data_IF_774942425739
#
_entry.id   IF_774942425739
#
_cell.length_a   1.000
_cell.length_b   1.000
_cell.length_c   1.000
_cell.angle_alpha   90.00
_cell.angle_beta   90.00
_cell.angle_gamma   90.00
#
_symmetry.space_group_name_H-M   'P 1'
#
loop_
_entity.id
_entity.type
_entity.pdbx_description
1 polymer ?
2 non-polymer ?
3 non-polymer ?
4 water ?
#
# COMPACT_ATOMS: atom_id res chain seq x y z
N UNK A 4 21.48 -11.31 19.83
CA UNK A 4 20.55 -10.16 19.46
C UNK A 4 19.18 -10.70 19.01
N UNK A 5 18.07 -10.40 19.73
CA UNK A 5 16.77 -10.98 19.40
C UNK A 5 16.25 -10.44 18.06
N UNK A 6 15.47 -11.26 17.34
CA UNK A 6 14.80 -10.80 16.10
C UNK A 6 13.60 -9.94 16.48
N UNK A 7 13.33 -8.87 15.72
CA UNK A 7 12.24 -7.99 16.10
C UNK A 7 10.88 -8.61 15.85
N UNK A 8 9.90 -8.17 16.65
CA UNK A 8 8.47 -8.54 16.54
C UNK A 8 7.74 -7.43 15.77
N UNK A 9 8.32 -6.23 15.76
CA UNK A 9 7.71 -5.01 15.18
C UNK A 9 8.82 -4.06 14.71
N UNK A 10 8.60 -3.44 13.56
CA UNK A 10 9.53 -2.44 12.96
C UNK A 10 8.74 -1.18 12.70
N UNK A 11 9.44 -0.10 12.51
CA UNK A 11 8.78 1.12 12.01
C UNK A 11 9.27 1.40 10.62
N UNK A 12 8.31 1.89 9.84
CA UNK A 12 8.51 2.14 8.40
C UNK A 12 8.10 3.58 8.14
N UNK A 13 8.98 4.32 7.49
CA UNK A 13 8.74 5.67 6.98
C UNK A 13 8.33 5.55 5.52
N UNK A 14 7.24 6.19 5.16
CA UNK A 14 6.83 6.36 3.76
C UNK A 14 6.87 7.84 3.44
N UNK A 15 7.57 8.24 2.40
CA UNK A 15 7.51 9.62 1.90
C UNK A 15 7.01 9.62 0.48
N UNK A 16 6.24 10.62 0.12
CA UNK A 16 5.88 10.89 -1.27
C UNK A 16 6.04 12.37 -1.54
N UNK A 17 6.76 12.68 -2.59
CA UNK A 17 6.98 14.08 -2.98
C UNK A 17 7.01 14.23 -4.48
N UNK A 18 6.11 15.01 -5.01
CA UNK A 18 6.19 15.45 -6.40
C UNK A 18 7.09 16.69 -6.39
N UNK A 19 8.26 16.56 -6.95
CA UNK A 19 9.34 17.56 -6.83
C UNK A 19 9.15 18.68 -7.85
N UNK A 20 8.20 18.59 -8.77
CA UNK A 20 7.97 19.64 -9.76
C UNK A 20 9.17 19.93 -10.62
N UNK A 21 9.97 18.89 -10.90
CA UNK A 21 11.12 18.97 -11.82
C UNK A 21 12.11 20.04 -11.35
N UNK A 22 12.21 20.27 -10.04
CA UNK A 22 13.19 21.20 -9.47
C UNK A 22 14.07 20.44 -8.52
N UNK A 23 15.34 20.82 -8.36
CA UNK A 23 16.16 20.27 -7.31
C UNK A 23 15.62 20.63 -5.94
N UNK A 24 15.88 19.76 -4.95
CA UNK A 24 15.41 20.06 -3.62
C UNK A 24 16.25 21.14 -2.98
N UNK A 25 15.75 21.68 -1.87
CA UNK A 25 16.55 22.62 -1.09
C UNK A 25 17.62 21.86 -0.34
N UNK A 26 18.54 22.59 0.29
CA UNK A 26 19.73 21.94 0.91
C UNK A 26 19.32 21.11 2.14
N UNK A 27 18.23 21.47 2.80
CA UNK A 27 17.79 20.74 4.01
C UNK A 27 16.37 20.20 3.82
N UNK A 28 16.23 18.88 3.94
CA UNK A 28 14.90 18.22 3.79
C UNK A 28 14.65 17.34 5.00
N UNK A 29 15.40 17.51 6.09
CA UNK A 29 15.25 16.68 7.29
C UNK A 29 13.84 16.69 7.90
N UNK A 30 13.10 17.80 7.77
CA UNK A 30 11.72 17.93 8.32
C UNK A 30 10.82 16.83 7.74
N UNK A 31 11.09 16.40 6.51
CA UNK A 31 10.30 15.32 5.87
C UNK A 31 10.49 14.02 6.63
N UNK A 32 11.75 13.62 6.84
CA UNK A 32 12.06 12.32 7.49
C UNK A 32 11.76 12.36 8.99
N UNK A 33 11.64 13.55 9.56
CA UNK A 33 11.29 13.72 10.97
C UNK A 33 9.76 13.79 11.16
N UNK A 34 8.95 13.76 10.11
CA UNK A 34 7.48 13.87 10.22
C UNK A 34 7.12 15.16 10.97
N UNK A 35 7.70 16.27 10.54
CA UNK A 35 7.47 17.62 11.11
C UNK A 35 6.71 18.48 10.10
N UNK A 36 5.72 19.23 10.58
CA UNK A 36 5.00 20.21 9.75
C UNK A 36 3.57 20.23 10.19
N UNK A 37 2.66 19.96 9.26
CA UNK A 37 1.20 19.93 9.52
C UNK A 37 0.73 18.49 9.63
N UNK A 38 -0.41 18.29 10.29
CA UNK A 38 -1.09 17.02 10.33
C UNK A 38 -0.77 16.28 11.59
N UNK A 39 -0.68 14.95 11.46
CA UNK A 39 -0.34 14.04 12.58
C UNK A 39 1.18 13.87 12.56
N UNK A 40 1.87 14.62 13.42
CA UNK A 40 3.30 14.75 13.41
C UNK A 40 3.93 13.91 14.53
N UNK A 41 5.22 13.72 14.35
CA UNK A 41 6.02 12.87 15.27
C UNK A 41 6.58 13.69 16.43
N UNK A 42 6.60 13.09 17.61
CA UNK A 42 7.10 13.77 18.82
C UNK A 42 8.58 14.09 18.68
N UNK A 43 8.95 15.28 19.17
CA UNK A 43 10.36 15.72 19.17
C UNK A 43 11.26 14.71 19.86
N UNK A 44 10.77 14.06 20.88
CA UNK A 44 11.57 13.13 21.70
C UNK A 44 12.04 11.92 20.87
N UNK A 45 11.42 11.67 19.71
CA UNK A 45 11.78 10.57 18.81
C UNK A 45 12.74 10.99 17.70
N UNK A 46 13.17 12.23 17.62
CA UNK A 46 13.89 12.71 16.42
C UNK A 46 15.12 11.90 16.12
N UNK A 47 15.83 11.38 17.15
CA UNK A 47 17.11 10.72 16.87
C UNK A 47 16.91 9.22 16.66
N UNK A 48 15.69 8.72 16.84
CA UNK A 48 15.38 7.28 16.77
C UNK A 48 15.18 6.96 15.31
N UNK A 49 16.02 6.11 14.69
CA UNK A 49 15.84 5.84 13.28
C UNK A 49 14.64 4.94 13.09
N UNK A 50 13.91 5.15 11.99
CA UNK A 50 12.99 4.13 11.51
C UNK A 50 13.83 2.97 10.98
N UNK A 51 13.24 1.78 10.96
CA UNK A 51 13.92 0.58 10.46
C UNK A 51 14.11 0.63 8.94
N UNK A 52 13.07 1.08 8.25
CA UNK A 52 13.02 1.13 6.77
C UNK A 52 12.47 2.50 6.38
N UNK A 53 13.11 3.17 5.42
CA UNK A 53 12.62 4.42 4.81
C UNK A 53 12.33 4.11 3.36
N UNK A 54 11.11 4.41 2.91
CA UNK A 54 10.69 4.23 1.52
C UNK A 54 10.31 5.59 0.98
N UNK A 55 11.01 6.03 -0.06
CA UNK A 55 10.94 7.43 -0.54
C UNK A 55 10.47 7.43 -1.99
N UNK A 56 9.22 7.85 -2.24
CA UNK A 56 8.66 7.95 -3.57
C UNK A 56 8.71 9.36 -4.06
N UNK A 57 9.27 9.59 -5.22
CA UNK A 57 9.23 10.89 -5.87
C UNK A 57 8.53 10.79 -7.22
N UNK A 58 8.00 11.91 -7.62
CA UNK A 58 7.41 12.14 -8.97
C UNK A 58 7.97 13.45 -9.49
N UNK A 59 8.04 13.57 -10.79
CA UNK A 59 8.67 14.76 -11.42
C UNK A 59 10.05 14.98 -10.80
N UNK A 60 10.78 13.88 -10.61
CA UNK A 60 12.10 13.92 -9.99
C UNK A 60 13.15 14.21 -11.05
N UNK A 61 13.86 15.36 -10.94
CA UNK A 61 14.85 15.74 -11.96
C UNK A 61 16.26 15.23 -11.70
N UNK A 62 16.49 14.56 -10.59
CA UNK A 62 17.84 14.15 -10.17
C UNK A 62 18.19 12.81 -10.77
N UNK A 63 19.47 12.54 -10.86
CA UNK A 63 19.92 11.16 -11.12
C UNK A 63 19.69 10.33 -9.85
N UNK A 64 19.69 9.02 -10.01
CA UNK A 64 19.62 8.11 -8.85
C UNK A 64 20.78 8.42 -7.90
N UNK A 65 21.99 8.62 -8.45
CA UNK A 65 23.15 8.86 -7.57
C UNK A 65 22.92 10.14 -6.79
N UNK A 66 22.53 11.21 -7.46
CA UNK A 66 22.35 12.52 -6.82
C UNK A 66 21.30 12.42 -5.70
N UNK A 67 20.19 11.74 -5.95
CA UNK A 67 19.13 11.66 -4.92
C UNK A 67 19.54 10.77 -3.75
N UNK A 68 20.20 9.65 -4.04
CA UNK A 68 20.66 8.72 -2.98
C UNK A 68 21.65 9.44 -2.06
N UNK A 69 22.57 10.22 -2.65
CA UNK A 69 23.51 11.07 -1.88
C UNK A 69 22.71 11.89 -0.86
N UNK A 70 21.72 12.63 -1.36
CA UNK A 70 20.93 13.57 -0.55
C UNK A 70 20.20 12.82 0.53
N UNK A 71 19.56 11.71 0.18
CA UNK A 71 18.78 10.95 1.17
C UNK A 71 19.70 10.42 2.26
N UNK A 72 20.77 9.75 1.88
CA UNK A 72 21.69 9.16 2.88
C UNK A 72 22.28 10.23 3.81
N UNK A 73 22.67 11.37 3.25
CA UNK A 73 23.22 12.52 4.03
C UNK A 73 22.16 12.98 5.03
N UNK A 74 20.92 13.13 4.59
CA UNK A 74 19.81 13.64 5.44
C UNK A 74 19.58 12.67 6.61
N UNK A 75 19.53 11.37 6.33
CA UNK A 75 19.32 10.37 7.41
C UNK A 75 20.51 10.34 8.36
N UNK A 76 21.73 10.39 7.81
CA UNK A 76 22.98 10.41 8.62
C UNK A 76 22.93 11.59 9.59
N UNK A 77 22.54 12.77 9.10
CA UNK A 77 22.45 13.99 9.93
C UNK A 77 21.46 13.74 11.08
N UNK A 78 20.26 13.22 10.76
CA UNK A 78 19.19 13.00 11.77
C UNK A 78 19.63 11.96 12.80
N UNK A 79 20.15 10.85 12.34
CA UNK A 79 20.21 9.61 13.15
C UNK A 79 21.63 9.20 13.52
N UNK A 80 22.64 9.76 12.82
CA UNK A 80 24.06 9.30 12.93
C UNK A 80 24.20 7.86 12.47
N UNK A 81 23.27 7.39 11.66
CA UNK A 81 23.33 6.02 11.08
C UNK A 81 23.51 6.14 9.58
N UNK A 82 24.40 5.32 9.05
CA UNK A 82 24.63 5.19 7.60
C UNK A 82 23.71 4.08 7.06
N UNK A 83 22.62 4.51 6.43
CA UNK A 83 21.63 3.55 5.93
C UNK A 83 22.19 2.82 4.71
N UNK A 84 21.69 1.62 4.52
CA UNK A 84 22.01 0.76 3.35
C UNK A 84 20.89 0.87 2.32
N UNK A 85 21.27 0.87 1.08
CA UNK A 85 20.34 0.92 -0.04
C UNK A 85 19.83 -0.48 -0.28
N UNK A 86 18.53 -0.70 -0.12
CA UNK A 86 17.87 -1.99 -0.39
C UNK A 86 17.57 -2.04 -1.87
N UNK A 87 16.97 -0.99 -2.42
CA UNK A 87 16.55 -0.97 -3.80
C UNK A 87 16.35 0.47 -4.25
N UNK A 88 16.48 0.68 -5.54
CA UNK A 88 16.14 1.96 -6.19
C UNK A 88 15.61 1.61 -7.57
N UNK A 89 14.50 2.19 -7.98
CA UNK A 89 13.94 1.94 -9.30
C UNK A 89 13.29 3.19 -9.81
N UNK A 90 13.53 3.54 -11.05
CA UNK A 90 13.03 4.76 -11.68
C UNK A 90 12.33 4.39 -12.99
N UNK A 91 11.16 4.96 -13.21
CA UNK A 91 10.48 4.94 -14.51
C UNK A 91 10.28 6.39 -14.88
N UNK A 92 10.92 6.85 -15.93
CA UNK A 92 10.85 8.25 -16.37
C UNK A 92 11.28 9.13 -15.20
N UNK A 93 10.38 9.92 -14.62
CA UNK A 93 10.71 10.79 -13.47
C UNK A 93 9.97 10.34 -12.20
N UNK A 94 9.54 9.10 -12.16
CA UNK A 94 8.89 8.43 -11.00
C UNK A 94 9.89 7.48 -10.37
N UNK A 95 10.20 7.63 -9.12
CA UNK A 95 11.29 6.89 -8.47
C UNK A 95 10.87 6.39 -7.10
N UNK A 96 11.38 5.24 -6.76
CA UNK A 96 11.29 4.69 -5.42
C UNK A 96 12.68 4.32 -4.89
N UNK A 97 12.99 4.73 -3.68
CA UNK A 97 14.23 4.35 -2.96
C UNK A 97 13.84 3.65 -1.69
N UNK A 98 14.45 2.52 -1.38
CA UNK A 98 14.27 1.84 -0.09
C UNK A 98 15.60 1.80 0.62
N UNK A 99 15.64 2.37 1.80
CA UNK A 99 16.82 2.37 2.68
C UNK A 99 16.48 1.63 3.95
N UNK A 100 17.46 0.95 4.54
CA UNK A 100 17.25 0.23 5.80
C UNK A 100 18.44 0.36 6.70
N UNK A 101 18.20 0.26 8.01
CA UNK A 101 19.28 0.20 9.02
C UNK A 101 20.27 -0.88 8.58
N UNK A 102 21.60 -0.69 8.82
CA UNK A 102 22.55 -1.74 8.47
C UNK A 102 22.36 -3.08 9.20
N UNK A 103 21.80 -3.06 10.40
CA UNK A 103 21.55 -4.29 11.20
C UNK A 103 20.50 -5.15 10.49
N UNK A 104 19.76 -4.58 9.53
CA UNK A 104 18.71 -5.34 8.82
C UNK A 104 19.21 -5.97 7.54
N UNK A 105 20.46 -5.76 7.18
CA UNK A 105 20.92 -6.15 5.84
C UNK A 105 20.75 -7.66 5.59
N UNK A 106 20.96 -8.47 6.63
CA UNK A 106 20.86 -9.97 6.57
C UNK A 106 19.48 -10.44 7.07
N UNK A 107 18.52 -9.53 7.21
CA UNK A 107 17.08 -9.86 7.46
C UNK A 107 16.30 -9.67 6.17
N UNK A 108 16.85 -8.98 5.20
CA UNK A 108 16.14 -8.53 3.98
C UNK A 108 16.59 -9.40 2.83
N UNK A 109 15.66 -9.99 2.11
CA UNK A 109 15.98 -10.90 1.02
C UNK A 109 14.88 -10.84 -0.02
N UNK A 110 15.04 -11.54 -1.15
CA UNK A 110 13.99 -11.64 -2.20
C UNK A 110 13.57 -10.24 -2.63
N UNK A 111 14.51 -9.38 -2.96
CA UNK A 111 14.23 -8.01 -3.36
C UNK A 111 13.78 -8.05 -4.82
N UNK A 112 12.61 -7.46 -5.09
CA UNK A 112 12.03 -7.33 -6.45
C UNK A 112 11.74 -5.87 -6.75
N UNK A 113 11.86 -5.48 -8.02
CA UNK A 113 11.46 -4.15 -8.48
C UNK A 113 10.68 -4.33 -9.75
N UNK A 114 9.78 -3.41 -10.02
CA UNK A 114 9.06 -3.43 -11.30
C UNK A 114 8.45 -2.06 -11.54
N UNK A 115 7.95 -1.83 -12.72
CA UNK A 115 7.21 -0.60 -13.07
C UNK A 115 6.07 -0.98 -13.99
N UNK A 116 5.09 -0.11 -14.02
CA UNK A 116 3.98 -0.16 -14.95
C UNK A 116 3.84 1.20 -15.58
N UNK A 117 3.73 1.24 -16.90
CA UNK A 117 3.43 2.42 -17.69
C UNK A 117 1.96 2.48 -17.95
N UNK A 118 1.28 3.55 -17.55
CA UNK A 118 -0.19 3.58 -17.75
C UNK A 118 -0.53 4.21 -19.10
N UNK A 119 -1.76 3.98 -19.56
CA UNK A 119 -2.31 4.70 -20.74
C UNK A 119 -1.90 4.07 -22.06
N UNK A 120 -2.35 4.66 -23.19
CA UNK A 120 -2.08 4.21 -24.59
C UNK A 120 -1.79 5.45 -25.45
N UNK A 121 -0.67 5.46 -26.19
CA UNK A 121 -0.33 6.44 -27.26
C UNK A 121 -0.22 7.87 -26.67
N UNK A 122 -1.23 8.72 -26.88
CA UNK A 122 -1.39 10.09 -26.29
C UNK A 122 -1.01 10.09 -24.80
N UNK A 123 -1.52 9.10 -24.05
CA UNK A 123 -1.53 9.01 -22.57
C UNK A 123 -0.42 8.07 -22.06
N UNK A 124 0.38 7.45 -22.95
CA UNK A 124 1.62 6.69 -22.57
C UNK A 124 2.82 7.63 -22.73
N UNK A 125 3.59 7.81 -21.64
CA UNK A 125 4.91 8.45 -21.76
C UNK A 125 5.33 9.18 -20.50
N UNK A 126 4.43 9.40 -19.53
CA UNK A 126 4.99 9.92 -18.27
C UNK A 126 4.37 9.43 -16.96
N UNK A 127 3.15 8.89 -17.00
CA UNK A 127 2.42 8.40 -15.79
C UNK A 127 2.65 6.89 -15.63
N UNK A 128 2.54 6.41 -14.39
CA UNK A 128 2.69 5.00 -14.10
C UNK A 128 3.13 4.81 -12.69
N UNK A 129 3.79 3.72 -12.43
CA UNK A 129 4.15 3.37 -11.06
C UNK A 129 5.44 2.61 -11.07
N UNK A 130 6.16 2.71 -9.97
CA UNK A 130 7.31 1.87 -9.65
C UNK A 130 7.01 1.14 -8.36
N UNK A 131 7.64 0.01 -8.15
CA UNK A 131 7.44 -0.71 -6.91
C UNK A 131 8.65 -1.50 -6.49
N UNK A 132 8.66 -1.86 -5.22
CA UNK A 132 9.71 -2.66 -4.62
C UNK A 132 9.00 -3.64 -3.69
N UNK A 133 9.46 -4.88 -3.61
CA UNK A 133 9.08 -5.82 -2.56
C UNK A 133 10.29 -6.54 -2.02
N UNK A 134 10.15 -7.07 -0.83
CA UNK A 134 11.20 -7.94 -0.25
C UNK A 134 10.57 -8.65 0.93
N UNK A 135 11.30 -9.62 1.40
CA UNK A 135 11.03 -10.25 2.70
C UNK A 135 11.87 -9.59 3.77
N UNK A 136 11.29 -9.34 4.92
CA UNK A 136 11.98 -8.93 6.14
C UNK A 136 11.75 -10.07 7.12
N UNK A 137 12.76 -10.94 7.31
CA UNK A 137 12.55 -12.20 8.07
C UNK A 137 11.32 -12.92 7.47
N UNK A 138 10.32 -13.26 8.27
CA UNK A 138 9.18 -14.04 7.81
C UNK A 138 8.08 -13.20 7.23
N UNK A 139 8.30 -11.90 7.01
CA UNK A 139 7.22 -10.95 6.64
C UNK A 139 7.51 -10.40 5.25
N UNK A 140 6.51 -10.46 4.38
CA UNK A 140 6.62 -9.86 3.03
C UNK A 140 6.10 -8.42 3.07
N UNK A 141 6.86 -7.56 2.43
CA UNK A 141 6.59 -6.11 2.38
C UNK A 141 6.57 -5.66 0.93
N UNK A 142 5.56 -4.92 0.55
CA UNK A 142 5.46 -4.35 -0.81
C UNK A 142 5.21 -2.85 -0.74
N UNK A 143 5.74 -2.14 -1.74
CA UNK A 143 5.71 -0.67 -1.78
C UNK A 143 5.48 -0.23 -3.19
N UNK A 144 4.49 0.61 -3.39
CA UNK A 144 4.14 1.14 -4.71
C UNK A 144 4.11 2.64 -4.67
N UNK A 145 4.85 3.28 -5.56
CA UNK A 145 4.83 4.73 -5.82
C UNK A 145 4.20 4.96 -7.18
N UNK A 146 3.03 5.51 -7.22
CA UNK A 146 2.34 5.79 -8.48
C UNK A 146 2.16 7.27 -8.70
N UNK A 147 2.30 7.71 -9.93
CA UNK A 147 1.94 9.06 -10.41
C UNK A 147 0.80 8.87 -11.38
N UNK A 148 -0.41 9.15 -10.94
CA UNK A 148 -1.61 8.88 -11.74
C UNK A 148 -1.97 10.11 -12.58
N UNK A 149 -2.92 9.89 -13.47
CA UNK A 149 -3.32 10.92 -14.44
C UNK A 149 -3.74 12.18 -13.70
N UNK A 150 -3.39 13.33 -14.24
CA UNK A 150 -3.71 14.66 -13.65
C UNK A 150 -5.04 15.17 -14.17
N UNK A 151 -5.55 16.16 -13.46
CA UNK A 151 -6.72 16.91 -13.95
C UNK A 151 -7.95 16.62 -13.16
N UNK A 152 -8.67 17.64 -12.73
CA UNK A 152 -9.87 17.42 -11.89
C UNK A 152 -10.93 16.53 -12.57
N UNK A 153 -10.98 16.56 -13.90
CA UNK A 153 -12.06 15.91 -14.69
C UNK A 153 -11.76 14.42 -14.90
N UNK A 154 -10.59 13.95 -14.49
CA UNK A 154 -10.07 12.61 -14.90
C UNK A 154 -10.04 11.61 -13.76
N UNK A 155 -10.98 11.68 -12.82
CA UNK A 155 -10.97 10.69 -11.70
C UNK A 155 -11.10 9.28 -12.27
N UNK A 156 -11.96 9.06 -13.27
CA UNK A 156 -12.18 7.70 -13.80
C UNK A 156 -10.89 7.15 -14.40
N UNK A 157 -10.14 8.00 -15.10
CA UNK A 157 -8.82 7.61 -15.66
C UNK A 157 -7.89 7.20 -14.51
N UNK A 158 -7.86 7.99 -13.43
CA UNK A 158 -7.03 7.61 -12.28
C UNK A 158 -7.44 6.23 -11.78
N UNK A 159 -8.75 5.98 -11.69
CA UNK A 159 -9.21 4.66 -11.20
C UNK A 159 -8.73 3.55 -12.15
N UNK A 160 -8.76 3.85 -13.44
CA UNK A 160 -8.26 2.87 -14.43
C UNK A 160 -6.76 2.68 -14.25
N UNK A 161 -6.04 3.77 -14.02
CA UNK A 161 -4.57 3.67 -13.82
C UNK A 161 -4.30 2.72 -12.63
N UNK A 162 -5.03 2.96 -11.53
CA UNK A 162 -4.90 2.09 -10.34
C UNK A 162 -5.09 0.61 -10.69
N UNK A 163 -6.14 0.27 -11.45
CA UNK A 163 -6.40 -1.15 -11.75
C UNK A 163 -5.29 -1.69 -12.67
N UNK A 164 -4.83 -0.91 -13.65
CA UNK A 164 -3.70 -1.39 -14.48
C UNK A 164 -2.45 -1.64 -13.63
N UNK A 165 -2.14 -0.73 -12.71
CA UNK A 165 -0.95 -0.92 -11.86
C UNK A 165 -1.10 -2.20 -11.02
N UNK A 166 -2.27 -2.30 -10.38
CA UNK A 166 -2.67 -3.44 -9.51
C UNK A 166 -2.46 -4.75 -10.28
N UNK A 167 -2.88 -4.78 -11.53
CA UNK A 167 -2.87 -6.00 -12.36
C UNK A 167 -1.47 -6.34 -12.82
N UNK A 168 -0.72 -5.35 -13.24
CA UNK A 168 0.48 -5.62 -14.07
C UNK A 168 1.79 -5.45 -13.34
N UNK A 169 1.78 -4.89 -12.13
CA UNK A 169 3.03 -4.74 -11.41
C UNK A 169 3.43 -6.11 -10.88
N UNK A 170 4.62 -6.58 -11.24
CA UNK A 170 5.04 -7.96 -10.95
C UNK A 170 6.01 -7.94 -9.78
N UNK A 171 5.47 -7.94 -8.58
CA UNK A 171 6.29 -7.96 -7.34
C UNK A 171 5.97 -9.19 -6.53
N UNK A 172 6.78 -9.49 -5.53
CA UNK A 172 6.53 -10.60 -4.63
C UNK A 172 6.70 -11.93 -5.28
N UNK A 173 6.11 -12.93 -4.64
CA UNK A 173 6.38 -14.35 -4.97
C UNK A 173 5.64 -14.73 -6.23
N UNK A 174 6.41 -14.99 -7.30
CA UNK A 174 5.79 -15.35 -8.60
C UNK A 174 5.00 -16.67 -8.49
N UNK A 175 5.21 -17.52 -7.56
CA UNK A 175 4.43 -18.76 -7.36
C UNK A 175 2.99 -18.44 -6.95
N UNK A 176 2.75 -17.22 -6.46
CA UNK A 176 1.38 -16.80 -6.05
C UNK A 176 0.61 -16.36 -7.30
N UNK A 177 0.55 -17.24 -8.30
CA UNK A 177 0.15 -16.85 -9.67
C UNK A 177 -1.26 -16.30 -9.72
N UNK A 178 -2.25 -16.77 -8.93
CA UNK A 178 -3.58 -16.21 -9.02
C UNK A 178 -3.72 -14.82 -8.38
N UNK A 179 -2.69 -14.36 -7.69
CA UNK A 179 -2.80 -13.20 -6.80
C UNK A 179 -2.08 -12.01 -7.40
N UNK A 180 -2.75 -10.88 -7.35
CA UNK A 180 -2.12 -9.60 -7.67
C UNK A 180 -1.42 -9.02 -6.44
N UNK A 181 -0.80 -7.85 -6.61
CA UNK A 181 -0.06 -7.25 -5.48
C UNK A 181 -0.93 -6.99 -4.26
N UNK A 182 -2.26 -6.86 -4.43
CA UNK A 182 -3.11 -6.55 -3.26
C UNK A 182 -3.28 -7.77 -2.35
N UNK A 183 -2.74 -8.93 -2.72
CA UNK A 183 -2.77 -10.12 -1.86
C UNK A 183 -1.39 -10.70 -1.63
N UNK A 184 -0.32 -10.20 -2.24
CA UNK A 184 0.97 -10.90 -2.14
C UNK A 184 1.77 -10.58 -0.89
N UNK A 185 1.41 -9.56 -0.12
CA UNK A 185 2.25 -9.03 0.97
C UNK A 185 1.53 -8.99 2.30
N UNK A 186 2.26 -9.27 3.35
CA UNK A 186 1.77 -9.08 4.72
C UNK A 186 1.34 -7.61 4.87
N UNK A 187 2.19 -6.71 4.41
CA UNK A 187 1.94 -5.26 4.44
C UNK A 187 2.22 -4.69 3.06
N UNK A 188 1.26 -4.00 2.48
CA UNK A 188 1.42 -3.29 1.19
C UNK A 188 1.16 -1.81 1.42
N UNK A 189 2.12 -0.98 1.05
CA UNK A 189 1.98 0.50 1.11
C UNK A 189 1.89 1.01 -0.30
N UNK A 190 0.88 1.83 -0.58
CA UNK A 190 0.68 2.42 -1.90
C UNK A 190 0.58 3.93 -1.73
N UNK A 191 1.45 4.66 -2.37
CA UNK A 191 1.58 6.10 -2.14
C UNK A 191 1.90 6.75 -3.45
N UNK A 192 1.91 8.06 -3.50
CA UNK A 192 2.32 8.78 -4.67
C UNK A 192 1.54 10.06 -4.85
N UNK A 193 1.77 10.68 -6.02
CA UNK A 193 0.91 11.74 -6.52
C UNK A 193 -0.25 11.08 -7.24
N UNK A 194 -1.21 10.71 -6.43
CA UNK A 194 -2.40 10.03 -6.91
C UNK A 194 -3.31 10.99 -7.66
N UNK A 195 -3.15 12.30 -7.48
CA UNK A 195 -3.73 13.31 -8.38
C UNK A 195 -5.25 13.43 -8.23
N UNK A 196 -5.86 12.87 -7.21
CA UNK A 196 -7.28 13.12 -6.94
C UNK A 196 -7.45 14.51 -6.36
N UNK A 197 -8.53 15.19 -6.75
CA UNK A 197 -8.74 16.61 -6.45
C UNK A 197 -9.94 16.80 -5.56
N UNK A 198 -10.00 17.99 -5.01
CA UNK A 198 -11.19 18.48 -4.29
C UNK A 198 -12.14 18.99 -5.36
N UNK A 199 -13.27 18.29 -5.53
CA UNK A 199 -14.20 18.52 -6.67
C UNK A 199 -15.28 19.51 -6.23
N UNK A 200 -14.94 20.80 -6.27
CA UNK A 200 -15.82 21.91 -5.91
C UNK A 200 -15.77 22.82 -7.13
N UNK A 201 -16.77 23.70 -7.32
CA UNK A 201 -16.76 24.57 -8.49
C UNK A 201 -15.54 25.49 -8.47
N UNK A 202 -15.01 25.84 -9.65
CA UNK A 202 -13.74 26.61 -9.80
C UNK A 202 -13.92 28.03 -9.25
N UNK A 203 -15.16 28.54 -9.23
CA UNK A 203 -15.48 29.89 -8.69
C UNK A 203 -15.63 29.85 -7.17
N UNK A 204 -15.47 28.68 -6.54
CA UNK A 204 -15.30 28.58 -5.07
C UNK A 204 -13.81 28.62 -4.68
N UNK A 205 -12.88 28.89 -5.58
CA UNK A 205 -11.44 28.82 -5.27
C UNK A 205 -11.11 29.67 -4.06
N UNK A 206 -11.58 30.91 -4.00
CA UNK A 206 -11.13 31.79 -2.92
C UNK A 206 -11.79 31.30 -1.63
N UNK A 207 -13.02 30.79 -1.71
CA UNK A 207 -13.68 30.22 -0.52
C UNK A 207 -12.85 29.07 0.03
N UNK A 208 -12.39 28.19 -0.85
CA UNK A 208 -11.53 27.04 -0.43
C UNK A 208 -10.26 27.53 0.27
N UNK A 209 -9.61 28.53 -0.31
CA UNK A 209 -8.39 29.12 0.27
C UNK A 209 -8.66 29.62 1.69
N UNK A 210 -9.79 30.31 1.88
CA UNK A 210 -10.10 30.89 3.22
C UNK A 210 -10.41 29.73 4.20
N UNK A 211 -11.02 28.63 3.75
CA UNK A 211 -11.21 27.44 4.62
C UNK A 211 -9.85 26.89 5.05
N UNK A 212 -8.91 26.78 4.09
CA UNK A 212 -7.56 26.27 4.40
C UNK A 212 -6.87 27.17 5.42
N UNK A 213 -6.98 28.48 5.26
CA UNK A 213 -6.31 29.40 6.21
C UNK A 213 -6.93 29.28 7.61
N UNK A 214 -8.18 28.87 7.71
CA UNK A 214 -8.87 28.65 8.99
C UNK A 214 -8.64 27.24 9.51
N UNK A 215 -7.87 26.43 8.78
CA UNK A 215 -7.63 25.01 9.12
C UNK A 215 -8.94 24.26 9.27
N UNK A 216 -9.92 24.58 8.41
CA UNK A 216 -11.25 23.95 8.42
C UNK A 216 -11.27 23.09 7.19
N UNK A 217 -10.88 21.83 7.33
CA UNK A 217 -10.74 20.93 6.15
C UNK A 217 -11.99 20.12 5.90
N UNK A 218 -12.97 20.07 6.81
CA UNK A 218 -14.10 19.11 6.73
C UNK A 218 -14.90 19.28 5.44
N UNK A 219 -15.23 20.49 5.04
CA UNK A 219 -16.10 20.71 3.87
C UNK A 219 -15.26 20.50 2.61
N UNK A 220 -13.93 20.49 2.74
CA UNK A 220 -13.10 20.18 1.56
C UNK A 220 -12.95 18.65 1.42
N UNK A 221 -12.63 17.96 2.53
CA UNK A 221 -12.40 16.50 2.49
C UNK A 221 -13.68 15.79 2.03
N UNK A 222 -14.86 16.33 2.37
CA UNK A 222 -16.12 15.69 1.93
C UNK A 222 -16.23 15.74 0.40
N UNK A 223 -15.38 16.51 -0.31
CA UNK A 223 -15.39 16.57 -1.78
C UNK A 223 -14.09 16.01 -2.37
N UNK A 224 -13.24 15.44 -1.53
CA UNK A 224 -11.99 14.85 -2.05
C UNK A 224 -12.34 13.63 -2.88
N UNK A 225 -11.86 13.59 -4.12
CA UNK A 225 -12.27 12.52 -5.01
C UNK A 225 -11.78 11.17 -4.53
N UNK A 226 -10.62 11.09 -3.92
CA UNK A 226 -10.13 9.76 -3.50
C UNK A 226 -11.03 9.24 -2.34
N UNK A 227 -11.33 10.06 -1.37
CA UNK A 227 -12.25 9.61 -0.30
C UNK A 227 -13.61 9.23 -0.90
N UNK A 228 -14.14 10.00 -1.82
CA UNK A 228 -15.50 9.69 -2.33
C UNK A 228 -15.42 8.46 -3.22
N UNK A 229 -14.43 8.33 -4.11
CA UNK A 229 -14.33 7.12 -4.94
C UNK A 229 -14.11 5.88 -4.08
N UNK A 230 -13.32 5.99 -3.02
CA UNK A 230 -13.09 4.84 -2.10
C UNK A 230 -14.41 4.48 -1.41
N UNK A 231 -15.16 5.47 -0.96
CA UNK A 231 -16.45 5.20 -0.26
C UNK A 231 -17.42 4.50 -1.21
N UNK A 232 -17.38 4.83 -2.51
CA UNK A 232 -18.26 4.19 -3.51
C UNK A 232 -17.62 2.91 -4.09
N UNK A 233 -16.50 2.45 -3.54
CA UNK A 233 -15.86 1.18 -3.93
C UNK A 233 -15.48 1.20 -5.39
N UNK A 234 -14.97 2.35 -5.83
CA UNK A 234 -14.51 2.49 -7.24
C UNK A 234 -13.01 2.33 -7.34
N UNK A 235 -12.30 2.36 -6.22
CA UNK A 235 -10.83 2.36 -6.24
C UNK A 235 -10.32 1.99 -4.85
N UNK A 236 -9.12 1.44 -4.76
CA UNK A 236 -8.46 1.18 -3.49
C UNK A 236 -9.36 0.39 -2.53
N UNK A 237 -10.10 -0.55 -3.05
CA UNK A 237 -10.93 -1.39 -2.18
C UNK A 237 -10.03 -2.13 -1.19
N UNK A 238 -10.42 -2.09 0.06
CA UNK A 238 -9.80 -2.79 1.20
C UNK A 238 -8.46 -2.18 1.56
N UNK A 239 -8.20 -0.96 1.11
CA UNK A 239 -7.05 -0.18 1.64
C UNK A 239 -7.51 0.78 2.71
N UNK A 240 -6.58 1.16 3.58
CA UNK A 240 -6.79 2.14 4.68
C UNK A 240 -6.01 3.42 4.35
N UNK A 241 -6.47 4.54 4.90
CA UNK A 241 -5.73 5.79 4.90
C UNK A 241 -6.00 6.43 6.25
N UNK A 242 -4.95 7.00 6.84
CA UNK A 242 -5.07 7.79 8.10
C UNK A 242 -5.88 9.07 7.80
N UNK A 243 -6.64 9.55 8.79
CA UNK A 243 -7.37 10.78 8.64
C UNK A 243 -6.41 11.91 8.26
N UNK A 244 -6.82 12.71 7.30
CA UNK A 244 -6.06 13.87 6.83
C UNK A 244 -6.33 15.08 7.71
N UNK A 245 -5.28 15.66 8.26
CA UNK A 245 -5.41 16.79 9.22
C UNK A 245 -4.42 17.89 8.82
N UNK A 246 -3.90 17.83 7.60
CA UNK A 246 -2.93 18.80 7.02
C UNK A 246 -3.60 19.48 5.83
N UNK A 247 -3.11 20.67 5.48
CA UNK A 247 -3.69 21.42 4.37
C UNK A 247 -3.43 20.67 3.05
N UNK A 248 -4.24 20.96 2.03
CA UNK A 248 -3.92 20.48 0.70
C UNK A 248 -2.47 20.75 0.34
N UNK A 249 -1.86 19.77 -0.34
CA UNK A 249 -0.41 19.77 -0.63
C UNK A 249 -0.10 20.27 -2.02
N UNK A 250 -1.12 20.65 -2.74
CA UNK A 250 -1.02 21.10 -4.16
C UNK A 250 -2.13 22.14 -4.35
N UNK A 251 -1.99 23.15 -5.22
CA UNK A 251 -0.82 23.53 -5.98
C UNK A 251 -0.28 24.84 -5.39
N UNK A 252 0.94 24.85 -4.91
CA UNK A 252 1.57 26.05 -4.29
C UNK A 252 2.35 26.83 -5.32
N UNK A 253 2.43 28.13 -5.11
CA UNK A 253 3.52 28.94 -5.69
C UNK A 253 4.84 28.49 -5.08
N UNK A 254 5.89 28.34 -5.89
CA UNK A 254 7.19 27.91 -5.36
C UNK A 254 7.83 28.98 -4.47
N UNK A 255 8.70 28.57 -3.56
CA UNK A 255 9.58 29.38 -2.68
C UNK A 255 8.81 29.99 -1.52
N UNK A 256 7.50 29.79 -1.43
CA UNK A 256 6.73 30.11 -0.20
C UNK A 256 5.71 28.98 0.01
N UNK A 257 5.00 28.93 1.15
CA UNK A 257 3.74 28.13 1.19
C UNK A 257 2.54 29.04 1.44
N UNK A 258 2.70 30.33 1.17
CA UNK A 258 1.66 31.31 1.56
C UNK A 258 0.57 31.38 0.51
N UNK A 259 0.82 30.86 -0.70
CA UNK A 259 -0.11 31.06 -1.82
C UNK A 259 -0.35 29.76 -2.57
N UNK A 260 -1.62 29.47 -2.76
CA UNK A 260 -2.05 28.43 -3.71
C UNK A 260 -2.21 29.06 -5.09
N UNK A 261 -1.63 28.45 -6.09
CA UNK A 261 -1.65 28.88 -7.52
C UNK A 261 -2.67 28.00 -8.22
N UNK A 262 -3.91 28.43 -8.28
CA UNK A 262 -5.02 27.61 -8.79
C UNK A 262 -5.56 28.01 -10.15
N UNK A 263 -5.28 29.24 -10.59
CA UNK A 263 -5.90 29.83 -11.80
C UNK A 263 -5.39 29.11 -13.06
N UNK A 264 -6.23 29.05 -14.10
CA UNK A 264 -5.84 28.40 -15.37
C UNK A 264 -4.83 29.30 -16.06
N UNK A 265 -3.86 28.65 -16.67
CA UNK A 265 -2.70 29.29 -17.35
C UNK A 265 -2.37 28.44 -18.59
N UNK A 266 -1.71 29.03 -19.60
CA UNK A 266 -1.28 28.19 -20.74
C UNK A 266 -0.47 26.99 -20.24
N UNK A 267 0.40 27.20 -19.27
CA UNK A 267 1.28 26.16 -18.67
C UNK A 267 0.45 25.02 -18.08
N UNK A 268 -0.79 25.26 -17.66
CA UNK A 268 -1.66 24.19 -17.11
C UNK A 268 -2.60 23.61 -18.17
N UNK A 269 -2.42 23.94 -19.45
CA UNK A 269 -3.40 23.56 -20.46
C UNK A 269 -4.73 24.21 -20.23
N UNK A 270 -4.73 25.41 -19.66
CA UNK A 270 -5.95 26.17 -19.32
C UNK A 270 -6.86 25.38 -18.39
N UNK A 271 -6.23 24.67 -17.44
CA UNK A 271 -6.91 23.91 -16.37
C UNK A 271 -6.75 24.64 -15.04
N UNK A 272 -7.81 24.68 -14.24
CA UNK A 272 -7.75 25.12 -12.85
C UNK A 272 -7.15 23.97 -12.05
N UNK A 273 -6.37 24.37 -11.07
CA UNK A 273 -5.86 23.41 -10.05
C UNK A 273 -6.32 23.90 -8.69
N UNK A 274 -7.56 23.65 -8.36
CA UNK A 274 -8.05 24.01 -7.02
C UNK A 274 -7.21 23.22 -6.01
N UNK A 275 -6.96 23.80 -4.83
CA UNK A 275 -6.19 23.13 -3.79
C UNK A 275 -6.73 21.75 -3.51
N UNK A 276 -5.80 20.79 -3.51
CA UNK A 276 -6.12 19.38 -3.46
C UNK A 276 -5.10 18.56 -2.68
N UNK A 277 -5.57 17.44 -2.18
CA UNK A 277 -4.73 16.43 -1.53
C UNK A 277 -4.26 15.41 -2.57
N UNK A 278 -3.38 15.86 -3.44
CA UNK A 278 -2.87 14.96 -4.51
C UNK A 278 -2.01 13.83 -3.96
N UNK A 279 -1.33 14.07 -2.87
CA UNK A 279 -0.15 13.32 -2.40
C UNK A 279 -0.52 12.48 -1.21
N UNK A 280 -0.53 11.16 -1.32
CA UNK A 280 -1.27 10.32 -0.36
C UNK A 280 -0.48 9.07 -0.03
N UNK A 281 -0.80 8.48 1.11
CA UNK A 281 -0.25 7.18 1.54
C UNK A 281 -1.39 6.33 2.02
N UNK A 282 -1.53 5.17 1.42
CA UNK A 282 -2.55 4.17 1.81
C UNK A 282 -1.83 2.87 2.10
N UNK A 283 -2.51 1.96 2.78
CA UNK A 283 -1.94 0.63 3.05
C UNK A 283 -3.00 -0.43 3.12
N UNK A 284 -2.53 -1.64 2.97
CA UNK A 284 -3.37 -2.82 3.15
C UNK A 284 -2.51 -3.88 3.77
N UNK A 285 -2.91 -4.40 4.90
CA UNK A 285 -2.18 -5.47 5.59
C UNK A 285 -3.10 -6.67 5.71
N UNK A 286 -2.51 -7.84 5.80
CA UNK A 286 -3.30 -9.06 6.00
C UNK A 286 -4.09 -8.92 7.30
N UNK A 287 -5.24 -9.65 7.37
CA UNK A 287 -6.09 -9.57 8.55
C UNK A 287 -5.35 -9.93 9.85
N UNK A 288 -5.62 -9.14 10.87
CA UNK A 288 -5.14 -9.37 12.26
C UNK A 288 -3.63 -9.30 12.32
N UNK A 289 -2.99 -8.58 11.40
CA UNK A 289 -1.57 -8.24 11.61
C UNK A 289 -1.52 -6.83 12.17
N UNK A 290 -0.63 -6.60 13.09
CA UNK A 290 -0.42 -5.27 13.71
C UNK A 290 0.08 -4.29 12.65
N UNK A 291 -0.64 -3.20 12.49
CA UNK A 291 -0.17 -2.05 11.66
C UNK A 291 -0.83 -0.83 12.21
N UNK A 292 -0.04 0.15 12.62
CA UNK A 292 -0.57 1.37 13.24
C UNK A 292 0.12 2.57 12.63
N UNK A 293 -0.65 3.47 12.04
CA UNK A 293 -0.09 4.73 11.54
C UNK A 293 0.26 5.64 12.71
N UNK A 294 1.53 6.04 12.76
CA UNK A 294 2.11 6.89 13.83
C UNK A 294 2.13 8.36 13.40
N UNK A 295 2.17 8.65 12.10
CA UNK A 295 2.24 10.03 11.59
C UNK A 295 1.67 10.05 10.18
N UNK A 296 1.08 11.16 9.82
CA UNK A 296 0.58 11.39 8.46
C UNK A 296 0.39 12.88 8.28
N UNK A 297 1.26 13.51 7.51
CA UNK A 297 1.27 14.96 7.43
C UNK A 297 2.08 15.46 6.29
N UNK A 298 2.26 16.77 6.26
CA UNK A 298 3.02 17.41 5.17
C UNK A 298 4.05 18.34 5.79
N UNK A 299 5.15 18.56 5.10
CA UNK A 299 6.13 19.53 5.59
C UNK A 299 5.68 20.93 5.17
N UNK A 300 6.16 21.89 5.93
CA UNK A 300 5.85 23.31 5.73
C UNK A 300 7.08 24.10 5.26
N UNK A 301 8.28 23.53 5.32
CA UNK A 301 9.53 24.28 5.09
C UNK A 301 10.26 23.84 3.83
N UNK A 302 9.67 23.00 2.97
CA UNK A 302 10.32 22.52 1.72
C UNK A 302 9.47 23.06 0.60
N UNK A 303 9.99 24.03 -0.15
CA UNK A 303 9.18 24.96 -0.99
C UNK A 303 9.64 24.99 -2.45
N UNK A 304 10.53 24.08 -2.86
CA UNK A 304 11.09 24.10 -4.23
C UNK A 304 10.06 23.65 -5.25
N UNK A 305 9.06 22.87 -4.84
CA UNK A 305 8.04 22.31 -5.71
C UNK A 305 6.72 23.02 -5.53
N UNK A 306 5.84 22.82 -6.47
CA UNK A 306 4.43 23.23 -6.33
C UNK A 306 3.65 22.20 -5.49
N UNK A 307 4.26 21.11 -5.07
CA UNK A 307 3.71 20.22 -4.03
C UNK A 307 4.55 20.28 -2.79
N UNK A 308 3.92 20.08 -1.63
CA UNK A 308 4.65 19.80 -0.40
C UNK A 308 4.84 18.31 -0.23
N UNK A 309 6.00 17.88 0.27
CA UNK A 309 6.19 16.50 0.67
C UNK A 309 5.16 16.04 1.69
N UNK A 310 4.84 14.75 1.61
CA UNK A 310 3.96 14.07 2.55
C UNK A 310 4.76 12.95 3.19
N UNK A 311 4.58 12.80 4.48
CA UNK A 311 5.16 11.69 5.26
C UNK A 311 4.05 10.89 5.91
N UNK A 312 4.34 9.62 6.08
CA UNK A 312 3.57 8.73 6.93
C UNK A 312 4.50 7.75 7.60
N UNK A 313 4.24 7.41 8.85
CA UNK A 313 5.02 6.37 9.52
C UNK A 313 4.12 5.34 10.14
N UNK A 314 4.65 4.12 10.22
CA UNK A 314 3.89 2.97 10.66
C UNK A 314 4.72 2.10 11.58
N UNK A 315 4.06 1.54 12.60
CA UNK A 315 4.57 0.41 13.39
C UNK A 315 3.94 -0.86 12.79
N UNK A 316 4.75 -1.79 12.25
CA UNK A 316 4.29 -2.95 11.47
C UNK A 316 4.77 -4.23 12.15
N UNK A 317 3.86 -5.14 12.40
CA UNK A 317 4.23 -6.43 12.96
C UNK A 317 5.02 -7.23 11.97
N UNK A 318 6.04 -7.93 12.47
CA UNK A 318 6.91 -8.80 11.66
C UNK A 318 7.14 -10.09 12.45
N UNK A 319 7.42 -11.14 11.73
CA UNK A 319 7.66 -12.46 12.33
C UNK A 319 9.07 -12.90 11.97
N UNK A 320 9.58 -13.85 12.76
CA UNK A 320 10.94 -14.42 12.60
C UNK A 320 10.92 -15.46 11.48
N UNK A 321 12.11 -15.81 10.99
CA UNK A 321 12.30 -16.95 10.05
C UNK A 321 12.36 -18.22 10.91
N UNK A 322 11.27 -18.98 10.96
CA UNK A 322 11.12 -20.16 11.83
C UNK A 322 11.82 -21.39 11.26
N UNK A 323 12.64 -22.03 12.12
CA UNK A 323 13.21 -23.40 11.90
C UNK A 323 12.76 -24.29 13.08
N UNK A 324 12.07 -25.39 12.78
CA UNK A 324 11.85 -26.47 13.78
C UNK A 324 12.77 -27.65 13.43
N UNK A 325 12.62 -28.78 14.14
CA UNK A 325 13.35 -30.05 13.86
C UNK A 325 12.81 -30.66 12.55
N UNK A 326 11.53 -30.38 12.24
CA UNK A 326 10.78 -30.87 11.04
C UNK A 326 10.89 -29.79 9.93
N UNK A 327 9.88 -28.92 9.79
CA UNK A 327 9.92 -27.86 8.76
C UNK A 327 10.96 -26.79 9.10
N UNK A 328 11.54 -26.06 8.12
CA UNK A 328 11.40 -26.35 6.67
C UNK A 328 11.97 -27.66 6.07
N UNK A 329 11.30 -28.20 5.06
CA UNK A 329 11.78 -29.36 4.27
C UNK A 329 11.13 -30.66 4.65
N UNK A 330 10.05 -30.59 5.42
CA UNK A 330 9.15 -31.71 5.74
C UNK A 330 7.91 -31.09 6.40
N UNK A 331 6.84 -31.86 6.56
CA UNK A 331 5.62 -31.44 7.31
C UNK A 331 5.87 -31.64 8.81
N UNK A 332 5.00 -31.08 9.65
CA UNK A 332 4.96 -31.30 11.11
C UNK A 332 3.63 -32.00 11.40
N UNK A 333 3.61 -33.34 11.33
CA UNK A 333 2.37 -34.15 11.40
C UNK A 333 1.48 -33.65 12.55
N UNK A 334 2.03 -32.94 13.53
CA UNK A 334 1.26 -32.43 14.69
C UNK A 334 0.34 -31.27 14.26
N UNK A 335 0.44 -30.78 13.01
CA UNK A 335 -0.29 -29.61 12.50
C UNK A 335 -1.29 -29.94 11.41
N UNK A 336 -2.47 -29.29 11.42
CA UNK A 336 -3.43 -29.40 10.32
C UNK A 336 -4.39 -28.20 10.31
N UNK A 337 -4.85 -27.88 9.10
CA UNK A 337 -5.90 -26.86 8.89
C UNK A 337 -7.02 -27.53 8.11
N UNK A 338 -8.21 -27.55 8.70
CA UNK A 338 -9.43 -28.08 8.08
C UNK A 338 -10.38 -26.92 7.81
N UNK A 339 -10.80 -26.78 6.54
CA UNK A 339 -11.87 -25.83 6.10
C UNK A 339 -13.18 -26.61 5.98
N UNK A 340 -14.15 -26.37 6.88
CA UNK A 340 -15.48 -27.05 7.07
C UNK A 340 -16.64 -26.20 6.52
N UNK A 341 -17.59 -26.83 5.81
CA UNK A 341 -18.91 -26.19 5.51
C UNK A 341 -18.63 -24.85 4.81
N UNK A 342 -17.69 -24.88 3.89
CA UNK A 342 -17.32 -23.61 3.20
C UNK A 342 -18.17 -23.44 1.95
N UNK A 343 -18.44 -22.18 1.64
CA UNK A 343 -19.04 -21.87 0.35
C UNK A 343 -18.59 -20.49 -0.10
N UNK A 344 -18.47 -20.42 -1.42
CA UNK A 344 -18.17 -19.15 -2.10
C UNK A 344 -19.48 -18.63 -2.70
N UNK A 345 -19.73 -17.34 -2.55
CA UNK A 345 -20.84 -16.62 -3.20
C UNK A 345 -20.20 -15.77 -4.28
N UNK A 346 -20.52 -16.01 -5.54
CA UNK A 346 -19.87 -15.26 -6.64
C UNK A 346 -20.88 -14.40 -7.37
N UNK A 347 -20.43 -13.24 -7.84
CA UNK A 347 -21.24 -12.29 -8.63
C UNK A 347 -21.29 -12.70 -10.11
N UNK A 348 -20.49 -13.65 -10.54
CA UNK A 348 -20.41 -14.11 -11.96
C UNK A 348 -21.74 -14.67 -12.49
N UNK A 349 -21.94 -14.53 -13.80
CA UNK A 349 -23.11 -15.12 -14.50
C UNK A 349 -22.72 -16.47 -15.11
N UNK A 350 -21.43 -16.77 -15.18
CA UNK A 350 -20.91 -18.00 -15.84
C UNK A 350 -21.46 -19.23 -15.12
N UNK A 351 -21.40 -20.42 -15.73
CA UNK A 351 -21.91 -21.66 -15.09
C UNK A 351 -20.87 -22.80 -15.16
N UNK A 352 -19.58 -22.48 -15.31
CA UNK A 352 -18.46 -23.45 -15.13
C UNK A 352 -18.54 -24.06 -13.73
N UNK A 353 -17.89 -25.20 -13.52
CA UNK A 353 -17.56 -25.65 -12.17
C UNK A 353 -16.35 -24.84 -11.67
N UNK A 354 -16.22 -24.76 -10.37
CA UNK A 354 -15.08 -24.06 -9.72
C UNK A 354 -14.37 -25.01 -8.78
N UNK A 355 -13.06 -24.78 -8.60
CA UNK A 355 -12.21 -25.40 -7.57
C UNK A 355 -11.50 -24.29 -6.82
N UNK A 356 -10.92 -24.66 -5.68
CA UNK A 356 -10.11 -23.69 -4.91
C UNK A 356 -8.64 -24.00 -5.04
N UNK A 357 -7.82 -22.96 -4.90
CA UNK A 357 -6.40 -23.14 -4.53
C UNK A 357 -6.10 -22.45 -3.22
N UNK A 358 -5.39 -23.14 -2.33
CA UNK A 358 -4.92 -22.64 -1.02
C UNK A 358 -3.44 -22.39 -1.16
N UNK A 359 -3.01 -21.12 -1.01
CA UNK A 359 -1.58 -20.78 -1.06
C UNK A 359 -1.12 -20.19 0.26
N UNK A 360 0.02 -20.62 0.75
CA UNK A 360 0.57 -20.06 1.99
C UNK A 360 2.00 -20.51 2.12
N UNK A 361 2.84 -19.62 2.64
CA UNK A 361 4.24 -19.91 3.03
C UNK A 361 4.29 -21.04 4.08
N UNK A 362 3.20 -21.30 4.79
CA UNK A 362 3.19 -22.39 5.80
C UNK A 362 2.98 -23.75 5.12
N UNK A 363 2.73 -23.82 3.81
CA UNK A 363 2.57 -25.09 3.04
C UNK A 363 3.81 -25.31 2.17
N UNK A 364 4.13 -26.57 1.90
CA UNK A 364 5.29 -26.86 1.01
C UNK A 364 4.97 -26.36 -0.40
N UNK A 365 3.72 -26.49 -0.83
CA UNK A 365 3.24 -25.88 -2.08
C UNK A 365 1.71 -25.79 -2.02
N UNK A 366 1.16 -25.04 -2.96
CA UNK A 366 -0.29 -24.74 -2.96
C UNK A 366 -1.07 -26.03 -3.14
N UNK A 367 -2.29 -25.98 -2.67
CA UNK A 367 -3.20 -27.16 -2.63
C UNK A 367 -4.44 -26.83 -3.44
N UNK A 368 -4.80 -27.73 -4.34
CA UNK A 368 -5.95 -27.57 -5.27
C UNK A 368 -7.08 -28.50 -4.82
N UNK A 369 -8.23 -27.94 -4.47
CA UNK A 369 -9.42 -28.69 -4.00
C UNK A 369 -10.05 -29.42 -5.19
N UNK A 370 -10.99 -30.31 -4.85
CA UNK A 370 -12.01 -30.85 -5.77
C UNK A 370 -12.92 -29.71 -6.19
N UNK A 371 -13.65 -29.91 -7.28
CA UNK A 371 -14.74 -28.98 -7.70
C UNK A 371 -15.81 -28.91 -6.62
N UNK A 372 -16.38 -27.74 -6.42
CA UNK A 372 -17.51 -27.50 -5.54
C UNK A 372 -18.83 -27.83 -6.25
N UNK A 373 -19.91 -27.78 -5.49
CA UNK A 373 -21.29 -27.99 -6.02
C UNK A 373 -21.98 -26.63 -6.15
N UNK A 374 -22.32 -26.30 -7.39
CA UNK A 374 -23.00 -25.03 -7.72
C UNK A 374 -24.47 -25.10 -7.33
N UNK A 375 -24.98 -24.08 -6.65
CA UNK A 375 -26.43 -23.86 -6.45
C UNK A 375 -26.74 -22.42 -6.84
N UNK A 376 -28.01 -22.10 -7.06
CA UNK A 376 -28.52 -20.71 -7.28
C UNK A 376 -28.89 -20.10 -5.92
N UNK A 377 -28.34 -18.91 -5.60
CA UNK A 377 -28.77 -18.05 -4.47
C UNK A 377 -30.13 -17.41 -4.75
N UNK A 378 -30.86 -17.05 -3.69
CA UNK A 378 -32.28 -16.60 -3.75
C UNK A 378 -32.39 -15.20 -4.40
N UNK A 379 -31.29 -14.44 -4.46
CA UNK A 379 -31.25 -13.07 -5.04
C UNK A 379 -30.46 -13.09 -6.36
N UNK A 380 -30.37 -14.25 -7.04
CA UNK A 380 -29.74 -14.39 -8.39
C UNK A 380 -28.36 -15.05 -8.40
N UNK A 381 -27.64 -15.09 -7.26
CA UNK A 381 -26.15 -15.30 -7.19
C UNK A 381 -25.77 -16.75 -7.48
N UNK A 382 -24.51 -16.97 -7.83
CA UNK A 382 -23.94 -18.35 -7.80
C UNK A 382 -23.37 -18.63 -6.40
N UNK A 383 -23.77 -19.74 -5.77
CA UNK A 383 -23.21 -20.25 -4.49
C UNK A 383 -22.48 -21.51 -4.86
N UNK A 384 -21.21 -21.62 -4.51
CA UNK A 384 -20.40 -22.82 -4.77
C UNK A 384 -20.15 -23.47 -3.44
N UNK A 385 -20.69 -24.67 -3.21
CA UNK A 385 -20.60 -25.36 -1.88
C UNK A 385 -19.44 -26.35 -1.91
N UNK A 386 -18.58 -26.37 -0.88
CA UNK A 386 -17.45 -27.34 -0.84
C UNK A 386 -17.65 -28.43 0.22
N UNK A 387 -18.60 -28.23 1.10
CA UNK A 387 -18.99 -29.22 2.12
C UNK A 387 -17.85 -29.45 3.10
N UNK A 388 -17.51 -30.71 3.32
CA UNK A 388 -16.37 -31.16 4.16
C UNK A 388 -15.44 -31.90 3.21
N UNK A 389 -15.49 -31.54 1.92
CA UNK A 389 -14.77 -32.20 0.81
C UNK A 389 -13.34 -31.64 0.73
N UNK A 390 -13.05 -30.50 1.37
CA UNK A 390 -11.79 -29.73 1.10
C UNK A 390 -10.59 -30.47 1.68
N UNK A 391 -9.42 -30.44 1.00
CA UNK A 391 -8.23 -31.17 1.42
C UNK A 391 -7.77 -30.65 2.79
N UNK A 392 -7.35 -31.55 3.66
CA UNK A 392 -6.75 -31.17 4.97
C UNK A 392 -5.37 -30.58 4.68
N UNK A 393 -5.09 -29.32 5.11
CA UNK A 393 -3.80 -28.67 4.78
C UNK A 393 -2.78 -29.05 5.85
N UNK A 394 -1.58 -29.37 5.39
CA UNK A 394 -0.50 -29.91 6.25
C UNK A 394 0.60 -28.88 6.30
N UNK A 395 0.63 -28.03 7.36
CA UNK A 395 1.65 -27.00 7.46
C UNK A 395 2.99 -27.65 7.79
N UNK A 396 4.06 -26.95 7.39
CA UNK A 396 5.48 -27.39 7.51
C UNK A 396 5.94 -27.31 8.96
N UNK A 397 5.28 -26.49 9.75
CA UNK A 397 5.62 -26.28 11.19
C UNK A 397 4.31 -26.22 11.98
N UNK A 398 4.23 -26.92 13.11
CA UNK A 398 2.98 -27.05 13.91
C UNK A 398 3.03 -26.15 15.12
N UNK A 399 4.20 -25.61 15.46
CA UNK A 399 4.34 -24.74 16.63
C UNK A 399 3.31 -23.61 16.53
N UNK A 400 2.43 -23.44 17.53
CA UNK A 400 1.42 -22.39 17.51
C UNK A 400 2.00 -20.99 17.45
N UNK A 401 3.20 -20.75 17.98
CA UNK A 401 3.83 -19.41 17.90
C UNK A 401 4.15 -19.06 16.46
N UNK A 402 4.31 -20.05 15.62
CA UNK A 402 4.48 -19.83 14.17
C UNK A 402 3.11 -19.86 13.52
N UNK A 403 2.32 -20.91 13.72
CA UNK A 403 1.16 -21.17 12.82
C UNK A 403 0.09 -20.11 13.03
N UNK A 404 -0.15 -19.63 14.24
CA UNK A 404 -1.23 -18.67 14.48
C UNK A 404 -0.90 -17.34 13.80
N UNK A 405 0.35 -17.11 13.42
CA UNK A 405 0.73 -15.86 12.72
C UNK A 405 0.64 -15.99 11.20
N UNK A 406 0.19 -17.12 10.67
CA UNK A 406 0.18 -17.32 9.21
C UNK A 406 -1.18 -16.97 8.62
N UNK A 407 -1.19 -16.96 7.30
CA UNK A 407 -2.38 -16.62 6.51
C UNK A 407 -2.49 -17.61 5.36
N UNK A 408 -3.74 -17.90 4.97
CA UNK A 408 -4.06 -18.74 3.80
C UNK A 408 -4.69 -17.85 2.74
N UNK A 409 -4.04 -17.72 1.59
CA UNK A 409 -4.64 -17.08 0.41
C UNK A 409 -5.51 -18.12 -0.27
N UNK A 410 -6.69 -17.70 -0.70
CA UNK A 410 -7.66 -18.55 -1.42
C UNK A 410 -7.95 -17.92 -2.76
N UNK A 411 -7.86 -18.76 -3.80
CA UNK A 411 -8.36 -18.40 -5.14
C UNK A 411 -9.44 -19.39 -5.53
N UNK A 412 -10.54 -18.88 -6.06
CA UNK A 412 -11.59 -19.73 -6.67
C UNK A 412 -11.42 -19.63 -8.17
N UNK A 413 -11.14 -20.78 -8.80
CA UNK A 413 -10.78 -20.85 -10.23
C UNK A 413 -11.83 -21.65 -11.02
N UNK A 414 -12.07 -21.21 -12.23
CA UNK A 414 -12.92 -21.95 -13.19
C UNK A 414 -12.23 -23.26 -13.59
N UNK A 415 -12.97 -24.37 -13.55
CA UNK A 415 -12.47 -25.67 -14.11
C UNK A 415 -12.23 -25.57 -15.62
N UNK A 416 -13.03 -24.77 -16.34
CA UNK A 416 -13.02 -24.69 -17.81
C UNK A 416 -11.76 -23.93 -18.24
N UNK A 417 -11.38 -22.88 -17.51
CA UNK A 417 -10.37 -21.90 -18.02
C UNK A 417 -9.16 -21.83 -17.11
N UNK A 418 -9.28 -22.33 -15.88
CA UNK A 418 -8.22 -22.24 -14.83
C UNK A 418 -7.93 -20.76 -14.50
N UNK A 419 -8.83 -19.96 -14.80
CA UNK A 419 -8.66 -18.53 -14.46
C UNK A 419 -9.30 -18.27 -13.09
N UNK A 420 -8.61 -17.40 -12.24
CA UNK A 420 -9.21 -17.02 -10.93
C UNK A 420 -10.39 -16.07 -11.14
N UNK A 421 -11.49 -16.37 -10.48
CA UNK A 421 -12.66 -15.48 -10.42
C UNK A 421 -12.68 -14.68 -9.14
N UNK A 422 -11.82 -15.01 -8.17
CA UNK A 422 -11.82 -14.27 -6.92
C UNK A 422 -10.68 -14.74 -6.04
N UNK A 423 -10.14 -13.80 -5.27
CA UNK A 423 -9.00 -14.00 -4.38
C UNK A 423 -9.30 -13.38 -3.04
N UNK A 424 -8.88 -14.06 -1.98
CA UNK A 424 -9.04 -13.54 -0.62
C UNK A 424 -8.04 -14.15 0.33
N UNK A 425 -8.13 -13.77 1.59
CA UNK A 425 -7.12 -14.15 2.56
C UNK A 425 -7.81 -14.43 3.88
N UNK A 426 -7.37 -15.49 4.53
CA UNK A 426 -7.85 -15.92 5.87
C UNK A 426 -6.70 -15.94 6.87
N UNK A 427 -6.84 -15.22 7.97
CA UNK A 427 -5.84 -15.27 9.06
C UNK A 427 -6.01 -16.58 9.87
N UNK A 428 -4.89 -17.11 10.32
CA UNK A 428 -4.87 -18.24 11.29
C UNK A 428 -4.75 -17.76 12.73
N UNK A 429 -4.90 -16.46 12.97
CA UNK A 429 -4.79 -15.84 14.33
C UNK A 429 -6.12 -16.05 15.06
N UNK A 430 -6.45 -17.33 15.34
CA UNK A 430 -7.78 -17.72 15.85
C UNK A 430 -7.92 -17.50 17.34
N UNK A 431 -9.14 -17.44 17.80
CA UNK A 431 -9.51 -17.34 19.23
C UNK A 431 -9.26 -18.65 19.94
N UNK A 432 -9.16 -19.74 19.23
CA UNK A 432 -9.01 -21.12 19.79
C UNK A 432 -8.45 -22.07 18.75
N UNK A 433 -7.77 -23.13 19.18
CA UNK A 433 -7.34 -24.25 18.32
C UNK A 433 -8.27 -25.45 18.62
N UNK A 434 -8.27 -26.41 17.72
CA UNK A 434 -9.03 -27.68 17.87
C UNK A 434 -10.50 -27.33 18.07
N UNK A 435 -10.97 -26.20 17.51
CA UNK A 435 -12.32 -25.64 17.74
C UNK A 435 -12.84 -25.14 16.38
N UNK A 436 -14.08 -25.47 16.01
CA UNK A 436 -14.67 -24.94 14.74
C UNK A 436 -14.99 -23.47 14.94
N UNK A 437 -14.45 -22.63 14.07
CA UNK A 437 -14.63 -21.17 14.21
C UNK A 437 -14.98 -20.58 12.87
N UNK A 438 -15.85 -19.56 12.85
CA UNK A 438 -16.22 -18.95 11.58
C UNK A 438 -15.01 -18.25 10.94
N UNK A 439 -14.94 -18.39 9.63
CA UNK A 439 -13.98 -17.61 8.79
C UNK A 439 -14.73 -16.91 7.66
N UNK A 440 -14.10 -15.89 7.13
CA UNK A 440 -14.71 -15.05 6.09
C UNK A 440 -13.61 -14.28 5.39
N UNK A 441 -13.72 -14.15 4.08
CA UNK A 441 -12.97 -13.12 3.34
C UNK A 441 -13.86 -12.64 2.21
N UNK A 442 -13.81 -11.35 1.85
CA UNK A 442 -14.33 -10.94 0.57
C UNK A 442 -13.40 -11.54 -0.51
N UNK A 443 -13.94 -11.68 -1.70
CA UNK A 443 -13.16 -12.15 -2.86
C UNK A 443 -13.12 -10.99 -3.84
N UNK A 444 -11.92 -10.75 -4.39
CA UNK A 444 -11.72 -9.73 -5.41
C UNK A 444 -11.03 -10.35 -6.62
N UNK A 445 -11.17 -9.68 -7.76
CA UNK A 445 -10.39 -10.03 -8.96
C UNK A 445 -10.09 -8.72 -9.65
N UNK A 446 -8.83 -8.53 -10.02
CA UNK A 446 -8.37 -7.21 -10.53
C UNK A 446 -8.75 -6.13 -9.51
N UNK A 447 -8.74 -6.46 -8.22
CA UNK A 447 -8.99 -5.50 -7.14
C UNK A 447 -10.43 -5.09 -6.98
N UNK A 448 -11.36 -5.60 -7.81
CA UNK A 448 -12.81 -5.36 -7.68
C UNK A 448 -13.49 -6.52 -6.97
N UNK A 449 -14.56 -6.19 -6.25
CA UNK A 449 -15.31 -7.22 -5.50
C UNK A 449 -16.00 -8.19 -6.46
N UNK A 450 -15.80 -9.48 -6.28
CA UNK A 450 -16.40 -10.52 -7.13
C UNK A 450 -17.22 -11.52 -6.33
N UNK A 451 -17.14 -11.45 -5.02
CA UNK A 451 -17.78 -12.49 -4.23
C UNK A 451 -17.31 -12.52 -2.81
N UNK A 452 -17.63 -13.60 -2.15
CA UNK A 452 -17.28 -13.85 -0.75
C UNK A 452 -17.00 -15.33 -0.54
N UNK A 453 -16.20 -15.59 0.48
CA UNK A 453 -15.89 -16.97 0.89
C UNK A 453 -16.10 -17.04 2.40
N UNK A 454 -16.88 -18.01 2.85
CA UNK A 454 -17.15 -18.11 4.30
C UNK A 454 -17.35 -19.56 4.70
N UNK A 455 -17.15 -19.83 5.97
CA UNK A 455 -17.31 -21.20 6.43
C UNK A 455 -16.72 -21.26 7.79
N UNK A 456 -16.20 -22.43 8.12
CA UNK A 456 -15.56 -22.64 9.43
C UNK A 456 -14.19 -23.23 9.22
N UNK A 457 -13.34 -22.99 10.20
CA UNK A 457 -11.97 -23.52 10.19
C UNK A 457 -11.79 -24.32 11.49
N UNK A 458 -10.87 -25.28 11.53
CA UNK A 458 -10.46 -26.05 12.73
C UNK A 458 -8.94 -26.18 12.59
N UNK A 459 -8.20 -25.57 13.41
CA UNK A 459 -6.73 -25.49 13.36
C UNK A 459 -6.15 -26.35 14.47
N UNK A 460 -5.30 -27.31 14.08
CA UNK A 460 -4.50 -28.17 15.00
C UNK A 460 -3.06 -27.63 15.04
N UNK A 461 -2.56 -27.29 16.22
CA UNK A 461 -1.15 -26.93 16.41
C UNK A 461 -0.57 -27.98 17.36
N UNK A 462 0.73 -27.96 17.56
CA UNK A 462 1.40 -28.87 18.54
C UNK A 462 0.93 -28.58 19.98
N UNK A 463 0.29 -27.45 20.28
CA UNK A 463 -0.18 -27.23 21.69
C UNK A 463 -1.68 -27.58 21.84
X LIG B 1 -13.97 0.89 6.34
X LIG B 1 -13.88 1.77 7.48
X LIG B 1 -12.66 1.45 8.34
X LIG B 1 -12.66 0.06 8.75
X LIG B 1 -11.39 -0.16 9.67
X LIG B 1 -12.63 -0.82 7.61
X LIG B 1 -15.85 3.55 5.20
X LIG B 1 -14.11 2.67 3.86
X LIG B 1 -13.49 4.49 2.21
X LIG B 1 -14.32 3.94 3.37
X LIG B 1 -15.03 2.41 4.97
X LIG B 1 -15.02 1.07 5.72
X LIG B 1 -13.81 -0.53 6.68
X LIG B 1 -11.70 0.28 11.04
X LIG B 1 -15.48 4.76 4.18
X LIG C 1 3.80 -12.77 8.27
X LIG C 1 4.82 -12.09 9.12
X LIG C 1 2.31 -12.60 9.14
X LIG C 1 3.97 -14.52 8.57
X LIG D 1 1.52 -15.87 2.73
X LIG D 1 1.69 -17.21 3.43
X LIG D 1 2.07 -16.17 1.06
X LIG D 1 -0.18 -15.79 2.42
X LIG E 1 -9.37 -9.62 1.93
X LIG E 1 -8.04 -9.91 1.21
X LIG E 1 -9.49 -7.88 2.26
X LIG E 1 -9.17 -10.19 3.59
#
# INVERSE_FOLDING_TARGET
SMEQPEPDMITIFIGTWNMGNAPPPKKITSWFLSKGQGKTRDDSADYIPHDIYVIGTQEDPLSEKEWLEILKHSLQEITSVTFKTVAIHTLWNIRIVVLAKPEHENRISHICTDNVKTGIANTLGNKGAVGVSFMFNGTSLGFVNSHLTSGSEKKLRRNQNYMNILRFLALGDKKLSPFNITHRFTHLFWFGDLNYRVDLPTWEAETIIQKIKQQQYADLLSHDQLLTERREQKVFLHFEEEEITFAPTYRFERLTRDKYAYTKQKATGMKYNLPSWCDRVLWKSYPLVHVVCQSYGSTSDIMTSDHSPVFATFEAGVTSQFVSKNGPGTVDSQGQIEFLRCYATLKTKSQTKFYLEFHSSCLESFVKSQEGENEEGSEGELVVKFGETLPKLKPIISDPEYLLDQHILISIKSSDSDESYGEGCIALRLEATETQLPIYTPLTHHGELTGHFQGEIKLQTSQ
RWV N1 C4 C5 C6 C7 C8 C10 N C C1 C2 C3 C9 N2 S
DMS S O C1 C2
DMS S O C1 C2
DMS S O C1 C2
#
